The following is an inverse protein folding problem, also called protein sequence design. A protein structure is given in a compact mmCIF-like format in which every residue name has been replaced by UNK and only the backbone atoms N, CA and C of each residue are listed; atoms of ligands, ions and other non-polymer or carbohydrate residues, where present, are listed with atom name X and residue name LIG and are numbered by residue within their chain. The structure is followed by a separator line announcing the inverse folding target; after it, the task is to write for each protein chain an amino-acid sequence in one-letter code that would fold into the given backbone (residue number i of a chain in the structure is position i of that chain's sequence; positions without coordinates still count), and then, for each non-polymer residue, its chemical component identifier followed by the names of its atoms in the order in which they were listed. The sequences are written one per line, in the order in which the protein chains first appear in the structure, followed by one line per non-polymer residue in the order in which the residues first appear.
data_IF_704019601212
#
_entry.id   IF_704019601212
#
_cell.length_a   1.000
_cell.length_b   1.000
_cell.length_c   1.000
_cell.angle_alpha   90.00
_cell.angle_beta   90.00
_cell.angle_gamma   90.00
#
_symmetry.space_group_name_H-M   'P 1'
#
loop_
_entity.id
_entity.type
_entity.pdbx_description
1 polymer ?
#
# COMPACT_ATOMS: atom_id res chain seq x y z
N UNK A 1 -2.74 -18.22 -20.46
CA UNK A 1 -1.55 -18.02 -20.83
C UNK A 1 -0.94 -16.99 -19.60
N UNK A 2 0.27 -17.67 -19.01
CA UNK A 2 1.04 -16.92 -17.42
C UNK A 2 1.71 -15.70 -18.18
N UNK A 3 0.99 -14.81 -18.11
CA UNK A 3 1.63 -13.45 -18.02
C UNK A 3 3.24 -13.65 -17.86
N UNK A 4 4.00 -13.33 -18.83
CA UNK A 4 5.74 -13.56 -18.18
C UNK A 4 5.65 -12.07 -16.82
N UNK A 5 5.23 -12.59 -15.82
CA UNK A 5 5.32 -11.68 -14.24
C UNK A 5 7.07 -11.82 -14.14
N UNK A 6 8.05 -10.56 -14.49
CA UNK A 6 9.44 -10.79 -13.72
C UNK A 6 8.79 -11.00 -12.49
N UNK A 7 9.81 -11.99 -11.05
CA UNK A 7 9.17 -11.52 -9.96
C UNK A 7 10.57 -10.52 -9.36
N UNK A 8 10.32 -8.99 -8.94
CA UNK A 8 11.34 -8.65 -8.57
C UNK A 8 11.21 -8.32 -6.77
N UNK A 9 12.41 -9.01 -6.13
CA UNK A 9 12.88 -9.15 -5.18
C UNK A 9 13.48 -8.12 -4.41
N UNK A 10 13.38 -8.20 -3.31
CA UNK A 10 14.13 -7.67 -2.46
C UNK A 10 15.10 -8.17 -0.97
N UNK A 11 15.85 -7.87 -0.47
CA UNK A 11 16.65 -8.57 0.53
C UNK A 11 15.98 -8.41 1.54
N UNK A 12 14.47 -7.98 1.53
CA UNK A 12 13.70 -8.21 2.85
C UNK A 12 11.97 -8.73 2.44
N UNK A 13 12.66 -9.40 1.49
CA UNK A 13 11.05 -10.19 1.12
C UNK A 13 11.38 -11.61 2.10
N UNK A 14 9.70 -11.92 2.29
CA UNK A 14 9.60 -12.63 3.76
C UNK A 14 9.53 -12.12 4.71
N UNK A 15 10.67 -10.96 5.40
CA UNK A 15 10.65 -10.24 6.04
C UNK A 15 9.64 -9.69 7.08
N UNK A 16 8.87 -10.71 8.20
CA UNK A 16 7.88 -9.60 9.36
C UNK A 16 8.41 -9.09 9.97
N UNK A 17 7.72 -7.66 10.22
CA UNK A 17 8.40 -7.02 11.66
C UNK A 17 7.42 -5.96 12.07
N UNK A 18 7.70 -5.58 13.61
CA UNK A 18 6.59 -5.18 14.56
C UNK A 18 6.58 -3.42 13.42
N UNK A 19 5.67 -2.99 13.10
CA UNK A 19 5.24 -1.78 12.79
C UNK A 19 5.06 -0.30 13.81
N UNK A 20 3.74 -0.72 14.75
CA UNK A 20 3.52 -0.03 15.48
C UNK A 20 2.77 -1.22 16.62
N UNK A 21 2.08 -0.66 17.43
CA UNK A 21 1.23 -1.01 18.71
C UNK A 21 0.22 -2.07 17.78
N UNK A 22 -0.03 -3.01 17.98
CA UNK A 22 -1.39 -4.15 17.41
C UNK A 22 -1.01 -3.53 15.89
N UNK A 23 0.08 -3.63 15.21
CA UNK A 23 0.19 -3.19 13.69
C UNK A 23 1.28 -4.13 12.93
N UNK A 24 1.42 -4.99 12.22
CA UNK A 24 2.56 -5.77 11.96
C UNK A 24 2.69 -5.49 10.42
N UNK A 25 3.72 -5.91 9.77
CA UNK A 25 4.07 -5.49 8.33
C UNK A 25 4.84 -6.58 7.70
N UNK A 26 4.94 -6.91 6.40
CA UNK A 26 5.57 -8.16 5.94
C UNK A 26 5.78 -7.64 4.67
N UNK A 27 6.97 -7.62 4.31
CA UNK A 27 7.67 -7.44 2.55
C UNK A 27 7.24 -8.48 1.82
N UNK A 28 6.57 -8.38 1.18
CA UNK A 28 5.90 -9.19 0.28
C UNK A 28 6.87 -8.92 -1.46
N UNK A 29 8.18 -9.54 -1.47
CA UNK A 29 8.88 -9.50 -2.95
C UNK A 29 9.63 -7.60 -2.64
N UNK A 30 8.61 -7.03 -3.11
CA UNK A 30 8.78 -5.68 -3.32
C UNK A 30 8.24 -4.26 -2.71
N UNK A 31 6.94 -5.37 -2.24
CA UNK A 31 5.88 -4.61 -1.68
C UNK A 31 5.67 -5.13 -0.38
N UNK A 32 4.85 -4.16 0.71
CA UNK A 32 4.32 -4.10 2.07
C UNK A 32 2.78 -4.71 2.07
N UNK A 33 2.62 -5.45 3.00
CA UNK A 33 1.36 -5.62 3.33
C UNK A 33 1.20 -5.65 5.17
N UNK A 34 -0.17 -5.03 5.50
CA UNK A 34 0.23 -4.79 6.66
C UNK A 34 -1.02 -5.71 7.79
N UNK A 35 -0.78 -6.23 8.77
CA UNK A 35 -1.89 -6.69 9.57
C UNK A 35 -2.48 -6.19 10.85
N UNK A 36 -3.68 -5.65 11.08
CA UNK A 36 -3.73 -4.75 12.13
C UNK A 36 -4.99 -5.72 12.94
N UNK A 37 -4.43 -5.43 14.41
CA UNK A 37 -5.17 -6.35 15.32
C UNK A 37 -6.66 -5.43 15.85
N UNK A 38 -7.91 -5.98 15.63
CA UNK A 38 -8.57 -4.76 16.28
C UNK A 38 -8.68 -4.89 17.83
N UNK A 39 -8.72 -4.01 18.02
CA UNK A 39 -8.51 -3.57 19.42
C UNK A 39 -9.93 -3.53 20.23
N UNK A 40 -10.46 -3.35 19.67
CA UNK A 40 -12.10 -4.00 20.49
C UNK A 40 -12.71 -5.12 19.95
N UNK A 41 -11.74 -6.11 19.47
CA UNK A 41 -12.31 -7.33 18.89
C UNK A 41 -11.07 -8.21 19.12
N UNK A 42 -10.36 -8.85 20.57
CA UNK A 42 -9.63 -9.41 20.22
C UNK A 42 -9.32 -10.92 19.50
N UNK A 43 -8.36 -10.75 19.04
CA UNK A 43 -7.84 -12.48 17.74
C UNK A 43 -8.71 -11.74 16.43
N UNK A 44 -9.15 -10.71 16.32
CA UNK A 44 -9.32 -10.16 15.05
C UNK A 44 -8.31 -9.25 14.16
N UNK A 45 -8.05 -9.63 13.52
CA UNK A 45 -7.36 -9.21 11.74
C UNK A 45 -7.64 -8.55 11.14
N UNK A 46 -7.37 -7.29 10.33
CA UNK A 46 -7.47 -7.05 8.94
C UNK A 46 -6.20 -6.96 8.32
N UNK A 47 -6.80 -7.27 7.07
CA UNK A 47 -5.11 -7.40 6.17
C UNK A 47 -5.51 -5.78 5.47
N UNK A 48 -4.40 -4.78 5.93
CA UNK A 48 -3.98 -3.92 4.03
C UNK A 48 -3.44 -4.47 3.37
N UNK A 49 -3.95 -4.21 2.53
CA UNK A 49 -3.01 -4.62 1.18
C UNK A 49 -2.86 -6.91 1.02
N UNK A 50 -2.82 -6.64 -0.46
CA UNK A 50 -2.51 -8.57 -0.68
C UNK A 50 -1.60 -8.43 -1.29
N UNK A 51 -0.60 -7.38 -1.56
CA UNK A 51 1.41 -7.93 -1.97
C UNK A 51 1.08 -8.01 -3.65
N UNK A 52 1.64 -8.67 -3.96
CA UNK A 52 2.59 -9.24 -5.50
C UNK A 52 1.69 -10.16 -6.01
N UNK A 53 1.39 -10.73 -6.83
CA UNK A 53 0.85 -11.79 -7.19
C UNK A 53 1.98 -12.95 -6.50
N UNK A 54 1.25 -14.33 -6.49
CA UNK A 54 1.91 -15.15 -6.47
C UNK A 54 2.21 -15.45 -4.54
N UNK A 55 2.18 -14.21 -3.49
CA UNK A 55 2.76 -13.88 -2.14
C UNK A 55 1.39 -14.38 -1.35
N UNK A 56 0.71 -15.08 -1.86
CA UNK A 56 -0.41 -15.71 -0.78
C UNK A 56 0.03 -16.66 -0.05
N UNK A 57 0.94 -17.63 0.04
CA UNK A 57 2.02 -18.29 1.04
C UNK A 57 2.87 -17.70 2.06
N UNK A 58 3.04 -16.91 1.18
CA UNK A 58 4.19 -15.80 2.74
C UNK A 58 3.33 -15.25 3.33
N UNK A 59 1.76 -14.59 3.04
CA UNK A 59 0.68 -14.15 3.47
C UNK A 59 0.13 -14.74 4.41
N UNK A 60 0.09 -15.64 3.99
CA UNK A 60 -0.79 -17.02 5.13
C UNK A 60 0.47 -17.33 6.20
N UNK A 61 1.62 -17.93 5.98
CA UNK A 61 2.64 -18.19 6.91
C UNK A 61 3.01 -17.56 7.65
N UNK A 62 3.23 -16.00 7.05
CA UNK A 62 3.29 -14.61 8.62
C UNK A 62 2.19 -14.40 9.01
N UNK A 63 0.72 -14.49 8.71
CA UNK A 63 -0.39 -14.62 9.62
C UNK A 63 -0.28 -15.78 10.66
N UNK A 64 0.30 -17.21 10.38
CA UNK A 64 0.14 -18.73 11.15
C UNK A 64 1.04 -18.14 12.66
N UNK A 65 2.28 -17.54 12.29
CA UNK A 65 3.73 -17.97 12.45
C UNK A 65 3.32 -16.42 13.40
N UNK A 66 2.72 -15.54 13.01
CA UNK A 66 2.59 -14.43 14.36
C UNK A 66 1.69 -14.24 15.20
N UNK A 67 0.37 -14.93 14.82
CA UNK A 67 -0.98 -14.78 15.03
C UNK A 67 -1.16 -16.25 15.70
N UNK A 68 -1.38 -16.55 17.15
CA UNK A 68 -2.30 -18.16 17.88
C UNK A 68 -3.28 -18.30 17.04
N UNK A 69 -3.32 -19.49 17.53
CA UNK A 69 -4.70 -20.32 17.42
C UNK A 69 -5.50 -19.57 17.88
N UNK A 70 -6.77 -19.61 16.83
CA UNK A 70 -7.96 -18.35 17.21
C UNK A 70 -8.03 -17.36 17.30
N UNK A 71 -7.18 -17.00 16.10
CA UNK A 71 -6.90 -15.47 15.57
C UNK A 71 -7.48 -15.68 14.32
N UNK A 72 -8.69 -14.42 13.22
CA UNK A 72 -9.24 -14.80 12.17
C UNK A 72 -9.39 -13.54 11.70
N UNK A 73 -8.73 -14.03 10.36
CA UNK A 73 -9.06 -12.79 9.00
C UNK A 73 -10.27 -12.00 9.13
N UNK A 74 -10.57 -11.02 9.42
CA UNK A 74 -12.27 -10.31 9.40
C UNK A 74 -12.26 -9.23 8.23
N UNK A 75 -11.20 -8.95 7.43
CA UNK A 75 -11.65 -7.88 6.18
C UNK A 75 -10.04 -7.97 5.68
N UNK A 76 -10.47 -7.65 4.61
CA UNK A 76 -8.98 -6.73 3.45
C UNK A 76 -9.48 -5.52 3.41
N UNK A 77 -8.62 -4.54 3.59
CA UNK A 77 -8.40 -2.97 3.36
C UNK A 77 -7.63 -2.94 2.02
N UNK A 78 -8.31 -2.11 0.62
CA UNK A 78 -6.96 -2.04 0.07
C UNK A 78 -7.24 -0.43 -0.16
N UNK A 79 -5.41 -0.14 -0.26
CA UNK A 79 -4.70 1.27 -0.04
C UNK A 79 -5.69 1.40 -1.96
N UNK A 80 -5.16 0.90 -2.84
CA UNK A 80 -5.67 1.35 -4.03
C UNK A 80 -5.56 -0.62 -5.00
N UNK A 81 -5.69 -0.12 -6.53
CA UNK A 81 -5.68 -1.72 -6.93
C UNK A 81 -4.99 -2.10 -7.67
N UNK A 82 -3.49 -1.74 -7.29
CA UNK A 82 -2.43 -1.92 -8.89
C UNK A 82 -1.81 -3.37 -8.26
N UNK A 83 -1.52 -4.31 -9.19
CA UNK A 83 -0.74 -5.47 -9.21
C UNK A 83 -0.23 -5.84 -8.25
N UNK A 84 0.76 -4.93 -7.75
CA UNK A 84 1.34 -5.41 -5.99
C UNK A 84 1.07 -5.04 -4.87
N UNK A 85 -0.33 -4.58 -5.20
CA UNK A 85 -1.55 -4.25 -3.42
C UNK A 85 -2.59 -5.25 -3.71
N UNK A 86 -2.71 -6.23 -4.73
CA UNK A 86 -3.64 -6.42 -4.98
C UNK A 86 -3.54 -8.03 -5.48
N UNK A 87 -2.40 -8.92 -5.78
CA UNK A 87 -1.58 -9.79 -6.48
C UNK A 87 -1.85 -10.75 -5.97
N UNK A 88 -2.18 -11.17 -4.57
CA UNK A 88 -2.74 -12.19 -4.21
C UNK A 88 -4.14 -12.15 -3.44
N UNK A 89 -4.98 -11.55 -3.75
CA UNK A 89 -6.39 -11.50 -3.12
C UNK A 89 -7.05 -12.43 -3.70
N UNK A 90 -7.21 -12.64 -4.99
CA UNK A 90 -8.19 -14.00 -5.12
C UNK A 90 -7.87 -15.17 -4.34
N UNK A 91 -6.63 -15.78 -4.42
CA UNK A 91 -6.39 -16.73 -3.60
C UNK A 91 -6.67 -16.65 -1.26
N UNK A 92 -5.93 -15.40 -1.31
CA UNK A 92 -6.67 -15.03 0.26
C UNK A 92 -8.21 -15.37 0.05
N UNK A 93 -8.78 -14.80 -1.05
CA UNK A 93 -10.34 -14.92 -0.67
C UNK A 93 -10.88 -16.38 -0.82
N UNK A 94 -10.14 -17.33 -1.46
CA UNK A 94 -10.42 -18.46 -1.51
C UNK A 94 -9.81 -18.97 -0.26
N UNK A 95 -9.40 -19.22 0.81
CA UNK A 95 -8.76 -19.45 2.02
C UNK A 95 -9.76 -18.83 3.34
N UNK A 96 -9.82 -17.50 3.02
CA UNK A 96 -10.68 -16.23 4.14
C UNK A 96 -12.40 -16.21 3.83
N UNK A 97 -12.62 -16.13 2.67
CA UNK A 97 -13.95 -15.32 1.97
C UNK A 97 -14.49 -14.50 3.46
N UNK A 98 -13.42 -13.63 3.27
CA UNK A 98 -13.76 -11.97 4.12
C UNK A 98 -14.13 -11.03 3.12
N UNK A 99 -14.80 -10.02 3.22
CA UNK A 99 -15.08 -8.87 2.67
C UNK A 99 -13.94 -7.89 2.36
N UNK A 100 -14.08 -7.37 1.26
CA UNK A 100 -12.66 -6.90 0.61
C UNK A 100 -13.66 -5.25 0.61
N UNK A 101 -12.67 -3.95 1.31
CA UNK A 101 -13.00 -2.60 0.99
C UNK A 101 -11.96 -2.00 0.29
N UNK A 102 -12.49 -1.03 -0.63
CA UNK A 102 -11.74 0.03 -1.27
C UNK A 102 -12.25 1.58 -1.23
N UNK A 103 -11.92 1.99 -1.74
CA UNK A 103 -12.39 3.58 -2.34
C UNK A 103 -13.31 3.66 -3.53
N UNK A 104 -14.42 3.86 -3.77
CA UNK A 104 -15.35 4.28 -4.45
C UNK A 104 -14.92 4.19 -5.98
N UNK A 105 -13.66 5.21 -6.07
CA UNK A 105 -13.38 5.51 -7.36
C UNK A 105 -12.11 4.17 -7.79
N UNK A 106 -12.00 3.57 -7.05
CA UNK A 106 -11.32 2.09 -7.20
C UNK A 106 -11.86 0.87 -7.77
N UNK A 107 -13.02 0.87 -7.78
CA UNK A 107 -14.42 -0.07 -8.23
C UNK A 107 -14.16 -0.41 -9.91
N UNK A 108 -14.38 0.80 -10.72
CA UNK A 108 -14.00 0.07 -11.79
C UNK A 108 -12.68 -0.31 -12.45
N UNK A 109 -11.84 -0.24 -11.34
CA UNK A 109 -10.62 -0.91 -11.97
C UNK A 109 -10.95 -2.31 -11.29
N UNK A 110 -10.86 -2.72 -10.49
CA UNK A 110 -11.05 -3.78 -9.28
C UNK A 110 -11.82 -4.67 -9.74
N UNK A 111 -12.77 -4.14 -10.57
CA UNK A 111 -13.86 -5.20 -10.81
C UNK A 111 -13.76 -5.63 -12.38
N UNK A 112 -13.04 -4.83 -13.28
CA UNK A 112 -12.84 -5.10 -14.26
C UNK A 112 -13.44 -4.10 -15.60
N UNK A 113 -14.17 -3.23 -15.11
CA UNK A 113 -14.84 -2.25 -15.62
C UNK A 113 -14.14 -1.36 -16.58
N UNK A 114 -12.81 -1.09 -15.94
CA UNK A 114 -11.71 -0.25 -16.77
C UNK A 114 -10.06 -0.24 -15.98
N UNK A 115 -9.79 -0.06 -17.25
CA UNK A 115 -8.08 -0.37 -16.75
C UNK A 115 -7.28 0.96 -16.13
N UNK A 116 -6.30 0.63 -15.66
CA UNK A 116 -5.44 1.99 -15.36
C UNK A 116 -4.59 2.76 -16.27
N UNK A 117 -4.27 4.02 -16.16
CA UNK A 117 -3.77 4.56 -17.39
C UNK A 117 -2.42 3.83 -17.36
N UNK A 118 -1.82 3.58 -19.18
CA UNK A 118 -0.62 3.21 -19.44
C UNK A 118 0.52 3.62 -18.38
N UNK A 119 1.37 3.30 -18.08
CA UNK A 119 2.97 3.72 -17.40
C UNK A 119 3.68 4.70 -18.42
N UNK A 120 4.32 5.24 -17.15
CA UNK A 120 5.10 6.60 -17.89
C UNK A 120 6.39 6.29 -17.96
N UNK A 121 7.10 5.61 -18.93
CA UNK A 121 8.34 4.94 -18.68
C UNK A 121 9.59 6.53 -18.52
N UNK A 122 9.17 7.55 -19.27
CA UNK A 122 9.90 8.99 -18.76
C UNK A 122 9.88 9.72 -18.02
N UNK A 123 8.84 9.30 -17.33
CA UNK A 123 8.43 10.07 -15.92
C UNK A 123 9.29 10.78 -14.93
N UNK A 124 10.30 9.68 -14.91
CA UNK A 124 11.69 9.60 -13.89
C UNK A 124 12.76 9.21 -14.59
N UNK A 125 14.11 9.25 -14.40
CA UNK A 125 15.15 8.10 -15.47
C UNK A 125 15.02 7.01 -14.36
N UNK A 126 15.25 5.49 -14.45
CA UNK A 126 15.66 4.52 -13.74
C UNK A 126 14.97 3.21 -14.16
N UNK A 127 15.75 2.15 -14.12
CA UNK A 127 15.28 0.53 -15.11
C UNK A 127 13.99 0.26 -14.87
N UNK A 128 13.22 0.37 -13.48
CA UNK A 128 12.48 -0.14 -12.99
C UNK A 128 11.54 0.81 -14.54
N UNK A 129 11.81 2.66 -13.70
CA UNK A 129 10.93 2.98 -14.70
C UNK A 129 10.26 2.77 -16.36
N UNK A 130 11.73 2.48 -17.45
CA UNK A 130 11.74 1.67 -18.37
C UNK A 130 10.74 0.68 -18.43
N UNK A 131 11.63 0.09 -17.58
CA UNK A 131 9.84 -1.31 -17.84
C UNK A 131 8.99 -1.87 -17.38
N UNK A 132 8.49 -0.22 -16.98
CA UNK A 132 7.04 -0.35 -16.43
C UNK A 132 5.63 -0.33 -17.14
N UNK A 133 6.02 -0.51 -18.88
CA UNK A 133 5.07 -0.66 -19.91
C UNK A 133 4.85 -2.22 -19.66
N UNK A 134 5.89 -3.13 -19.63
CA UNK A 134 5.31 -4.58 -19.13
C UNK A 134 4.81 -4.74 -17.77
N UNK A 135 4.75 -4.43 -16.90
CA UNK A 135 4.00 -4.53 -15.54
C UNK A 135 2.50 -4.60 -16.53
N UNK A 136 1.54 -5.42 -15.30
CA UNK A 136 0.28 -5.48 -15.33
C UNK A 136 -0.57 -3.92 -15.06
N UNK A 137 -1.49 -3.90 -16.41
CA UNK A 137 -2.26 -2.80 -15.93
C UNK A 137 -4.08 -3.39 -15.62
N UNK A 138 -3.73 -4.43 -15.88
CA UNK A 138 -4.97 -5.09 -15.73
C UNK A 138 -5.23 -5.58 -14.41
N UNK A 139 -6.41 -5.33 -13.58
CA UNK A 139 -6.62 -5.54 -12.18
C UNK A 139 -6.90 -7.17 -12.09
N UNK A 140 -6.46 -7.79 -11.20
CA UNK A 140 -7.81 -8.80 -10.55
C UNK A 140 -8.99 -8.67 -10.38
N UNK A 141 -9.98 -9.30 -10.96
CA UNK A 141 -11.06 -9.09 -11.01
C UNK A 141 -11.60 -9.54 -9.33
N UNK A 142 -11.85 -8.73 -8.53
CA UNK A 142 -12.50 -8.97 -7.13
C UNK A 142 -14.15 -9.48 -7.57
N UNK A 143 -14.87 -10.06 -6.95
CA UNK A 143 -16.21 -10.84 -7.02
C UNK A 143 -17.01 -9.63 -5.98
N UNK A 144 -16.62 -9.96 -4.62
CA UNK A 144 -17.71 -8.81 -3.86
C UNK A 144 -16.86 -7.99 -3.12
N UNK A 145 -16.11 -7.10 -3.50
CA UNK A 145 -15.47 -6.07 -3.22
C UNK A 145 -16.47 -4.74 -2.90
N UNK A 146 -16.53 -4.24 -1.79
CA UNK A 146 -17.12 -3.43 -1.38
C UNK A 146 -16.06 -1.42 -1.63
N UNK A 147 -17.25 -0.35 -1.59
CA UNK A 147 -16.54 0.80 -1.24
C UNK A 147 -16.85 1.32 0.81
N UNK A 148 -15.64 1.53 0.89
CA UNK A 148 -15.31 2.25 1.93
C UNK A 148 -16.97 3.35 2.52
N UNK A 149 -16.78 3.17 3.88
CA UNK A 149 -17.98 4.27 4.37
C UNK A 149 -17.37 5.37 3.85
N UNK A 150 -18.62 6.45 3.44
CA UNK A 150 -17.89 7.30 2.78
C UNK A 150 -17.57 8.52 4.38
N UNK A 151 -18.22 8.53 5.28
CA UNK A 151 -17.65 9.20 6.42
C UNK A 151 -16.44 9.12 6.88
N UNK A 152 -15.21 8.69 6.34
CA UNK A 152 -14.03 7.83 6.92
C UNK A 152 -13.64 6.77 7.54
N UNK A 153 -14.37 6.56 8.06
CA UNK A 153 -14.63 5.08 9.16
C UNK A 153 -13.94 3.89 8.30
N UNK A 154 -12.95 3.24 9.14
CA UNK A 154 -12.96 1.70 8.31
C UNK A 154 -13.77 0.65 9.61
N UNK A 155 -13.57 -0.40 8.45
CA UNK A 155 -14.21 -1.15 8.97
C UNK A 155 -13.93 -2.00 9.77
N UNK A 156 -14.29 -2.44 10.74
CA UNK A 156 -13.55 -3.08 11.87
C UNK A 156 -12.14 -3.00 12.57
N UNK A 157 -12.10 -1.54 12.65
CA UNK A 157 -10.58 -0.46 13.02
C UNK A 157 -11.80 0.73 13.44
N UNK A 158 -12.64 0.92 14.89
CA UNK A 158 -12.61 2.01 14.97
C UNK A 158 -11.66 3.40 15.40
N UNK A 159 -10.43 2.88 15.94
CA UNK A 159 -9.15 4.11 15.42
C UNK A 159 -8.87 4.46 15.22
N UNK A 160 -9.22 3.96 13.61
CA UNK A 160 -8.74 4.11 12.73
C UNK A 160 -9.56 5.09 11.80
N UNK A 161 -9.21 6.26 11.02
CA UNK A 161 -9.57 6.78 9.79
C UNK A 161 -8.76 6.36 8.39
N UNK A 162 -9.83 6.25 6.97
CA UNK A 162 -9.37 6.67 6.04
C UNK A 162 -9.11 8.23 5.48
N UNK A 163 -7.99 8.14 4.52
CA UNK A 163 -8.09 9.26 4.06
C UNK A 163 -7.90 9.72 2.75
N UNK A 164 -8.26 9.89 2.00
CA UNK A 164 -8.41 10.45 0.69
C UNK A 164 -7.61 10.81 0.00
N UNK A 165 -6.38 10.39 -0.48
CA UNK A 165 -4.98 10.48 -1.30
C UNK A 165 -4.54 10.20 -2.42
N UNK A 166 -5.43 10.98 -3.53
CA UNK A 166 -5.79 10.58 -5.02
C UNK A 166 -4.28 11.05 -5.87
N UNK A 167 -4.08 10.82 -6.88
CA UNK A 167 -3.32 10.81 -7.67
C UNK A 167 -2.28 9.92 -7.78
N UNK A 168 -1.71 9.17 -7.40
CA UNK A 168 -1.23 7.19 -7.62
C UNK A 168 -2.44 7.20 -8.44
N UNK A 169 -3.57 6.94 -7.71
CA UNK A 169 -4.55 6.44 -8.27
C UNK A 169 -5.78 7.10 -8.14
N UNK A 170 -6.79 7.10 -8.58
CA UNK A 170 -8.10 8.47 -8.06
C UNK A 170 -8.19 7.97 -7.23
N UNK A 171 -8.59 6.40 -6.63
CA UNK A 171 -9.25 6.28 -5.35
C UNK A 171 -8.15 5.84 -4.21
N UNK A 172 -6.66 6.25 -4.52
CA UNK A 172 -5.46 5.85 -3.57
C UNK A 172 -6.14 6.30 -2.03
N UNK A 173 -5.84 5.42 -1.44
CA UNK A 173 -6.51 6.28 0.51
C UNK A 173 -5.36 5.89 1.19
N UNK A 174 -5.10 6.44 2.20
CA UNK A 174 -4.12 6.47 3.33
C UNK A 174 -5.01 6.04 4.55
N UNK A 175 -4.37 5.40 5.90
CA UNK A 175 -4.85 5.02 6.88
C UNK A 175 -4.10 5.77 7.77
N UNK A 176 -5.21 6.36 8.58
CA UNK A 176 -4.42 7.31 10.13
C UNK A 176 -4.81 6.43 11.68
N UNK A 177 -4.27 6.79 11.96
CA UNK A 177 -4.14 6.33 13.83
C UNK A 177 -4.02 7.79 14.75
N UNK A 178 -5.07 8.04 15.00
CA UNK A 178 -4.76 9.79 15.74
C UNK A 178 -4.38 9.27 16.93
N UNK A 179 -4.42 8.30 17.84
CA UNK A 179 -3.97 8.21 19.33
C UNK A 179 -2.56 8.14 19.34
N UNK A 180 -1.95 7.48 17.87
CA UNK A 180 -0.10 7.61 18.50
C UNK A 180 0.36 7.60 17.15
N UNK A 181 -0.35 8.58 16.42
CA UNK A 181 -0.35 9.28 15.02
C UNK A 181 0.72 8.51 13.88
N UNK A 182 0.03 6.98 13.76
CA UNK A 182 0.52 6.30 13.22
C UNK A 182 -0.32 6.10 11.81
N UNK A 183 0.48 6.53 10.34
CA UNK A 183 0.30 6.39 9.30
C UNK A 183 0.79 5.51 8.17
N UNK A 184 -0.63 4.82 8.11
CA UNK A 184 0.17 3.70 6.80
C UNK A 184 -0.42 4.29 5.14
N UNK A 185 0.16 5.17 4.76
CA UNK A 185 0.50 6.01 3.56
C UNK A 185 0.52 5.26 2.14
N UNK A 186 0.13 3.74 1.73
CA UNK A 186 0.33 2.99 0.75
C UNK A 186 1.48 4.00 0.10
N UNK A 187 0.94 4.06 -1.36
CA UNK A 187 1.71 4.46 -2.04
C UNK A 187 1.73 6.16 -2.42
N UNK A 188 1.07 6.60 -1.61
CA UNK A 188 1.29 8.09 -1.93
C UNK A 188 2.63 9.18 -1.30
N UNK A 189 2.95 8.23 -0.04
CA UNK A 189 4.51 8.26 0.00
C UNK A 189 5.27 7.13 -0.25
N UNK A 190 6.25 6.62 -0.15
CA UNK A 190 6.99 5.42 -0.30
C UNK A 190 8.54 5.98 0.53
N UNK A 191 9.55 4.93 0.81
CA UNK A 191 9.98 5.13 1.68
C UNK A 191 11.75 4.32 1.02
N UNK A 192 11.48 4.14 -0.26
CA UNK A 192 12.46 3.81 -1.41
C UNK A 192 12.69 4.37 -2.83
N UNK A 193 13.32 4.50 -3.47
CA UNK A 193 13.08 4.96 -4.59
C UNK A 193 13.24 3.41 -6.04
N UNK A 194 11.44 3.89 -5.79
CA UNK A 194 10.99 3.13 -7.29
C UNK A 194 11.55 2.58 -8.07
N UNK A 195 12.00 3.98 -8.98
CA UNK A 195 12.26 3.92 -9.90
C UNK A 195 14.20 3.08 -10.15
N UNK A 196 14.59 3.46 -9.08
CA UNK A 196 15.91 2.36 -8.75
C UNK A 196 16.01 0.79 -8.67
N UNK A 197 16.32 0.61 -9.45
CA UNK A 197 16.69 -1.16 -9.38
C UNK A 197 17.25 -1.57 -7.94
N UNK A 198 18.56 -1.07 -8.11
CA UNK A 198 19.15 -1.12 -7.09
C UNK A 198 18.80 -1.03 -5.41
N UNK A 199 17.94 0.43 -5.35
CA UNK A 199 17.69 0.61 -4.17
C UNK A 199 16.52 -0.08 -3.75
N UNK A 200 15.69 -0.65 -4.61
CA UNK A 200 14.55 -1.78 -4.71
C UNK A 200 14.80 -2.90 -4.16
N UNK A 201 15.79 -3.42 -4.67
CA UNK A 201 16.43 -4.46 -4.33
C UNK A 201 17.12 -4.51 -2.68
N UNK A 202 18.33 -3.53 -2.28
CA UNK A 202 18.50 -3.43 -1.30
C UNK A 202 17.74 -2.32 -0.35
N UNK A 203 16.57 -2.24 -0.21
CA UNK A 203 15.18 -1.04 0.21
C UNK A 203 16.28 -0.31 1.01
N UNK A 204 16.84 0.61 0.15
CA UNK A 204 17.44 1.65 0.95
C UNK A 204 16.40 2.53 0.92
N UNK A 205 16.38 3.01 2.39
CA UNK A 205 15.27 3.76 2.84
C UNK A 205 15.80 5.23 2.91
N UNK A 206 14.76 6.08 2.22
CA UNK A 206 14.53 6.94 1.32
C UNK A 206 13.42 7.68 1.37
N UNK A 207 13.38 8.98 1.59
CA UNK A 207 11.72 9.45 1.63
C UNK A 207 11.28 10.15 0.47
N UNK A 208 10.41 9.65 -0.15
CA UNK A 208 9.71 9.84 -1.84
C UNK A 208 8.69 9.96 -1.99
N UNK A 209 7.99 10.83 -3.22
CA UNK A 209 6.61 10.63 -3.36
C UNK A 209 6.28 9.56 -4.37
N UNK A 210 5.06 9.68 -4.62
CA UNK A 210 4.59 8.21 -5.16
C UNK A 210 5.60 7.68 -7.17
N UNK A 211 5.42 6.51 -7.02
CA UNK A 211 6.23 6.12 -8.10
C UNK A 211 5.43 6.86 -9.36
N UNK A 212 7.21 7.68 -9.78
CA UNK A 212 6.03 8.55 -11.15
C UNK A 212 5.47 7.87 -12.47
N UNK A 213 6.51 6.45 -12.56
CA UNK A 213 5.99 6.08 -13.66
C UNK A 213 4.41 5.83 -13.55
N UNK A 214 4.02 5.32 -12.75
CA UNK A 214 2.27 4.88 -12.31
C UNK A 214 1.65 5.82 -11.55
N UNK A 215 2.26 7.04 -11.44
CA UNK A 215 0.96 8.26 -11.03
C UNK A 215 0.42 8.96 -12.11
N UNK A 216 -0.81 8.71 -11.80
CA UNK A 216 -1.83 9.18 -12.55
C UNK A 216 -1.92 10.82 -12.81
N UNK A 217 -1.37 11.33 -11.92
CA UNK A 217 -2.08 12.80 -11.67
C UNK A 217 -0.59 13.28 -10.65
N UNK A 218 0.02 14.31 -10.91
CA UNK A 218 1.38 14.69 -10.27
C UNK A 218 0.97 15.69 -9.68
N UNK A 219 0.16 16.35 -9.78
CA UNK A 219 -0.52 17.64 -8.91
C UNK A 219 -1.26 17.08 -7.89
N UNK A 220 -2.14 16.35 -8.07
CA UNK A 220 -3.25 15.56 -6.95
C UNK A 220 -2.42 15.22 -5.80
N UNK A 221 -1.07 14.33 -6.67
CA UNK A 221 -0.61 13.22 -5.71
C UNK A 221 0.21 14.49 -4.67
N UNK A 222 0.91 16.03 -5.05
CA UNK A 222 1.06 16.45 -3.94
C UNK A 222 0.83 16.93 -3.20
N UNK A 223 -0.83 17.49 -3.68
CA UNK A 223 -1.53 17.85 -2.71
C UNK A 223 -1.86 16.80 -1.50
N UNK A 224 -2.03 15.37 -2.01
CA UNK A 224 -2.15 13.93 -1.19
C UNK A 224 -0.76 14.14 -0.02
N UNK A 225 0.54 14.35 -1.21
CA UNK A 225 1.45 14.46 0.31
C UNK A 225 1.75 15.85 1.22
N UNK A 226 1.04 16.49 0.88
CA UNK A 226 1.29 17.51 1.87
C UNK A 226 0.12 17.86 2.88
N UNK A 227 -1.26 16.76 2.91
CA UNK A 227 -2.37 16.67 3.71
C UNK A 227 -1.74 15.36 4.33
N UNK A 228 -0.90 15.10 3.94
CA UNK A 228 -0.42 13.61 4.69
C UNK A 228 0.75 13.89 5.96
N UNK A 229 1.61 15.23 5.01
CA UNK A 229 2.63 15.70 6.21
C UNK A 229 1.95 16.53 7.33
N UNK A 230 0.83 17.56 7.29
CA UNK A 230 0.22 18.08 7.89
C UNK A 230 -0.73 17.18 9.15
N UNK A 231 -0.62 16.02 8.83
CA UNK A 231 -0.95 14.53 10.00
C UNK A 231 -0.19 14.77 10.76
N UNK A 232 1.20 14.91 10.92
CA UNK A 232 2.75 15.38 11.34
C UNK A 232 2.59 13.50 12.38
N UNK A 233 2.99 12.63 11.66
CA UNK A 233 2.58 10.94 11.64
C UNK A 233 3.94 10.90 12.33
N UNK A 234 4.00 9.67 13.79
CA UNK A 234 4.95 9.48 14.30
C UNK A 234 5.85 8.25 13.99
N UNK A 235 4.33 7.66 13.25
CA UNK A 235 5.11 6.37 12.60
C UNK A 235 4.63 6.46 10.90
N UNK A 236 5.48 6.27 9.98
CA UNK A 236 5.63 6.20 8.47
C UNK A 236 5.59 4.82 7.90
N UNK A 237 4.46 4.42 7.83
CA UNK A 237 4.46 2.69 7.37
C UNK A 237 3.54 2.94 5.79
N UNK A 238 4.54 2.21 4.70
CA UNK A 238 4.65 2.56 3.19
C UNK A 238 4.42 1.35 2.81
N UNK A 239 3.88 1.45 1.27
CA UNK A 239 3.14 0.15 0.74
C UNK A 239 4.61 -0.31 -0.03
N UNK A 240 5.83 0.53 0.29
CA UNK A 240 6.93 0.19 -0.73
C UNK A 240 8.07 0.88 0.76
N UNK A 241 9.16 -0.06 0.57
CA UNK A 241 10.14 0.12 1.25
C UNK A 241 10.44 0.14 2.91
N UNK A 242 11.29 0.81 3.89
CA UNK A 242 11.24 0.04 5.30
C UNK A 242 10.34 1.35 6.19
N UNK A 243 9.47 0.95 6.65
CA UNK A 243 8.96 2.26 7.59
C UNK A 243 9.66 2.95 8.24
N UNK A 244 9.78 4.35 8.37
CA UNK A 244 9.92 5.41 9.28
C UNK A 244 9.24 5.97 10.46
N UNK A 245 9.91 5.98 11.51
CA UNK A 245 9.55 6.22 13.05
C UNK A 245 10.76 7.62 13.40
N UNK A 246 9.89 7.96 14.47
CA UNK A 246 10.19 8.77 15.18
C UNK A 246 10.37 10.45 14.30
N UNK A 247 11.52 11.55 14.69
CA UNK A 247 10.80 12.86 14.46
C UNK A 247 11.96 13.61 13.18
N UNK A 248 12.72 12.94 12.87
CA UNK A 248 13.80 13.60 11.73
C UNK A 248 13.12 13.21 10.66
N UNK A 249 12.31 12.25 10.14
CA UNK A 249 11.53 11.90 8.68
C UNK A 249 10.47 13.10 8.77
N UNK A 250 10.02 13.65 9.47
CA UNK A 250 8.91 14.75 9.45
C UNK A 250 9.31 15.76 8.79
N UNK A 251 9.98 16.42 9.02
CA UNK A 251 11.27 17.70 8.24
C UNK A 251 11.26 17.43 6.82
N UNK A 252 11.61 15.88 6.40
CA UNK A 252 11.97 15.48 5.22
C UNK A 252 10.39 15.08 4.49
N UNK A 253 9.25 14.78 5.62
CA UNK A 253 8.14 14.88 4.47
C UNK A 253 7.65 16.20 4.25
N UNK A 254 7.65 17.60 5.05
CA UNK A 254 7.04 18.12 4.93
C UNK A 254 7.93 18.96 3.58
N UNK A 255 9.19 18.93 3.60
CA UNK A 255 10.41 19.48 1.97
C UNK A 255 9.85 18.60 1.43
N UNK A 256 9.75 17.24 1.31
CA UNK A 256 8.95 16.34 0.01
C UNK A 256 7.48 17.14 -0.30
N UNK A 257 6.82 17.67 0.54
CA UNK A 257 5.98 18.03 -0.33
C UNK A 257 5.61 19.59 -0.78
N UNK A 258 6.67 19.93 -0.09
CA UNK A 258 7.31 21.53 -0.71
C UNK A 258 7.80 21.50 -2.23
N UNK A 259 9.13 20.18 -2.22
CA UNK A 259 9.18 19.77 -3.44
C UNK A 259 8.64 19.43 -4.69
N UNK A 260 7.48 18.76 -4.33
CA UNK A 260 6.37 18.20 -5.41
C UNK A 260 5.56 19.29 -5.57
N UNK A 261 5.50 20.68 -4.97
CA UNK A 261 4.34 22.04 -5.28
C UNK A 261 5.58 22.67 -6.48
N UNK A 262 6.64 22.82 -5.70
CA UNK A 262 7.40 23.67 -6.74
C UNK A 262 8.01 22.94 -7.94
N UNK A 263 8.01 21.63 -8.37
CA UNK A 263 7.92 21.09 -9.90
C UNK A 263 7.27 21.27 -10.60
N UNK A 264 5.78 21.56 -10.25
CA UNK A 264 4.43 21.69 -10.89
C UNK A 264 4.21 23.02 -11.12
#
# INVERSE_FOLDING_TARGET
MSDPFMPLFSVRSGAGFKAADGVYGLTVQIANVYFIENPSAPREIILVDAGMPQSSEMITNEMKRRFKEGYELKAVILTHGHFDHVGAIEVLLELWNVPVYIHEKELPYVTGKADYPPARPDAKKGLVAKLSPLFPRHTIRIPSVQALPSDGTVPFLEEWKWVHTPGHTPGHISLFRDKDRVLLAGDAVITVEQESLADVVIQKQELHGPPAYFTADTQTAAASVQKLAELEPEALLTGHGIPMTGKNYREDLLTLAEKLHSVL
#
